data_IF_619768781031
#
_entry.id   IF_619768781031
#
_cell.length_a   1.000
_cell.length_b   1.000
_cell.length_c   1.000
_cell.angle_alpha   90.00
_cell.angle_beta   90.00
_cell.angle_gamma   90.00
#
_symmetry.space_group_name_H-M   'P 1'
#
loop_
_entity.id
_entity.type
_entity.pdbx_description
1 polymer ?
#
# COMPACT_ATOMS: atom_id res chain seq x y z
N UNK A 1 -7.98 22.19 13.35
CA UNK A 1 -6.99 21.04 12.63
C UNK A 1 -6.40 20.79 13.36
N UNK A 2 -6.31 18.92 13.30
CA UNK A 2 -6.14 17.99 13.58
C UNK A 2 -4.70 17.60 13.72
N UNK A 3 -3.27 17.67 14.97
CA UNK A 3 -2.14 17.56 14.86
C UNK A 3 -2.20 16.26 14.23
N UNK A 4 -0.46 15.99 13.77
CA UNK A 4 0.08 15.11 13.15
C UNK A 4 0.49 13.37 14.47
N UNK A 5 0.36 13.88 15.79
CA UNK A 5 0.27 12.85 16.59
C UNK A 5 -1.29 12.76 17.29
N UNK A 6 -2.18 13.39 17.02
CA UNK A 6 -3.65 13.35 17.29
C UNK A 6 -3.90 12.15 16.19
N UNK A 7 -3.55 12.13 15.17
CA UNK A 7 -3.84 11.32 13.51
C UNK A 7 -3.27 10.09 14.01
N UNK A 8 -2.32 10.14 14.30
CA UNK A 8 -1.51 8.92 14.57
C UNK A 8 -2.17 8.31 15.88
N UNK A 9 -2.32 8.91 16.85
CA UNK A 9 -3.59 8.24 17.89
C UNK A 9 -4.69 7.71 17.00
N UNK A 10 -5.41 8.78 16.44
CA UNK A 10 -6.48 7.97 15.70
C UNK A 10 -6.35 6.63 14.78
N UNK A 11 -5.52 6.61 14.40
CA UNK A 11 -4.95 5.34 13.35
C UNK A 11 -5.37 3.92 14.06
N UNK A 12 -4.25 4.56 15.27
CA UNK A 12 -4.05 3.29 16.07
C UNK A 12 -5.22 2.54 16.97
N UNK A 13 -6.39 3.92 17.50
CA UNK A 13 -7.28 3.51 18.45
C UNK A 13 -8.25 2.07 17.60
N UNK A 14 -8.57 1.57 18.88
CA UNK A 14 -9.61 0.19 18.64
C UNK A 14 -11.12 0.93 18.13
N UNK A 15 -11.70 2.26 18.37
CA UNK A 15 -12.78 2.98 17.87
C UNK A 15 -12.37 3.00 16.24
N UNK A 16 -10.98 3.20 15.57
CA UNK A 16 -10.84 3.16 14.45
C UNK A 16 -11.31 2.03 13.36
N UNK A 17 -9.78 0.74 14.56
CA UNK A 17 -9.86 -0.32 13.60
C UNK A 17 -11.41 -0.92 13.63
N UNK A 18 -12.53 -1.00 14.52
CA UNK A 18 -13.96 -1.41 14.31
C UNK A 18 -14.30 -0.85 13.37
N UNK A 19 -14.51 0.54 13.11
CA UNK A 19 -14.99 1.07 12.17
C UNK A 19 -14.23 0.99 10.95
N UNK A 20 -13.28 0.68 10.18
CA UNK A 20 -12.46 -0.03 9.23
C UNK A 20 -13.02 -1.17 9.01
N UNK A 21 -13.56 -1.94 10.07
CA UNK A 21 -13.88 -3.69 9.80
C UNK A 21 -15.03 -3.44 8.98
N UNK A 22 -16.04 -2.62 9.49
CA UNK A 22 -17.65 -2.37 9.17
C UNK A 22 -17.46 -1.75 7.97
N UNK A 23 -16.58 -1.15 7.31
CA UNK A 23 -16.47 -0.12 6.43
C UNK A 23 -16.24 -1.09 5.42
N UNK A 24 -14.77 -2.02 5.87
CA UNK A 24 -15.04 -2.97 4.77
C UNK A 24 -16.01 -3.99 4.40
N UNK A 25 -16.48 -4.18 5.76
CA UNK A 25 -17.23 -5.79 5.29
C UNK A 25 -18.88 -5.22 4.63
N UNK A 26 -19.31 -3.69 4.86
CA UNK A 26 -20.06 -3.52 4.13
C UNK A 26 -20.07 -3.39 2.98
N UNK A 27 -18.81 -2.66 2.23
CA UNK A 27 -18.19 -2.91 0.86
C UNK A 27 -18.06 -3.79 0.11
N UNK A 28 -17.95 -5.40 0.68
CA UNK A 28 -17.38 -6.53 0.97
C UNK A 28 -16.08 -6.52 0.22
N UNK A 29 -15.56 -6.24 0.94
CA UNK A 29 -14.12 -6.02 0.71
C UNK A 29 -13.84 -5.81 -1.12
N UNK A 30 -14.59 -5.05 -1.39
CA UNK A 30 -14.37 -4.34 -2.79
C UNK A 30 -14.17 -3.22 -2.63
N UNK A 31 -13.20 -2.37 -4.14
CA UNK A 31 -13.14 -1.10 -4.34
C UNK A 31 -13.89 -0.40 -4.76
N UNK A 32 -14.97 0.31 -4.13
CA UNK A 32 -16.34 1.09 -4.44
C UNK A 32 -15.68 2.16 -5.97
N UNK A 33 -14.52 2.69 -6.25
CA UNK A 33 -14.60 3.37 -6.90
C UNK A 33 -13.83 2.59 -8.31
N UNK A 34 -13.20 1.73 -8.50
CA UNK A 34 -13.61 0.36 -9.32
C UNK A 34 -14.09 -0.08 -9.51
N UNK A 35 -15.30 -0.37 -8.60
CA UNK A 35 -16.89 -0.92 -9.05
C UNK A 35 -17.72 0.13 -9.83
N UNK A 36 -17.67 1.28 -9.62
CA UNK A 36 -18.07 2.21 -10.61
C UNK A 36 -17.84 2.49 -11.85
N UNK A 37 -16.55 2.17 -11.37
CA UNK A 37 -15.91 2.45 -13.43
C UNK A 37 -16.01 0.74 -14.31
N UNK A 38 -16.98 -0.30 -13.53
CA UNK A 38 -17.23 -1.32 -14.08
C UNK A 38 -15.91 -2.54 -13.95
N UNK A 39 -15.20 -2.42 -13.03
CA UNK A 39 -13.98 -2.96 -12.64
C UNK A 39 -14.22 -3.73 -11.38
N UNK A 40 -13.78 -4.73 -11.16
CA UNK A 40 -13.99 -5.44 -9.97
C UNK A 40 -12.00 -6.10 -9.55
N UNK A 41 -12.28 -4.98 -8.55
CA UNK A 41 -10.76 -5.05 -7.40
C UNK A 41 -10.81 -5.25 -6.00
N UNK A 42 -10.98 -6.89 -5.95
CA UNK A 42 -10.58 -7.17 -4.10
C UNK A 42 -9.33 -7.30 -3.47
N UNK A 43 -9.10 -7.67 -2.17
CA UNK A 43 -7.89 -8.21 -1.40
C UNK A 43 -7.55 -9.50 -1.96
N UNK A 44 -5.90 -9.03 -2.45
CA UNK A 44 -5.58 -10.60 -2.97
C UNK A 44 -4.11 -10.63 -2.88
N UNK A 45 -3.96 -11.41 -1.83
CA UNK A 45 -2.76 -11.67 -0.92
C UNK A 45 -1.53 -12.69 -1.74
N UNK A 46 -1.85 -12.94 -2.87
CA UNK A 46 -0.88 -13.01 -3.64
C UNK A 46 -0.37 -12.62 -4.79
N UNK A 47 -1.33 -11.36 -4.93
CA UNK A 47 -0.99 -9.81 -6.01
C UNK A 47 -0.59 -8.30 -5.08
N UNK A 48 -0.42 -8.58 -3.85
CA UNK A 48 0.70 -7.56 -2.98
C UNK A 48 -0.97 -6.30 -3.10
N UNK A 49 -2.08 -6.80 -3.36
CA UNK A 49 -3.12 -6.15 -3.46
C UNK A 49 -3.92 -5.57 -2.20
N UNK A 50 -3.92 -4.76 -1.27
CA UNK A 50 -4.25 -4.02 -0.62
C UNK A 50 -5.72 -3.03 -0.52
N UNK A 51 -6.70 -3.53 0.40
CA UNK A 51 -7.66 -2.31 0.38
C UNK A 51 -6.95 -1.18 1.59
N UNK A 52 -7.86 -0.27 1.45
CA UNK A 52 -8.07 1.13 2.50
C UNK A 52 -8.86 1.47 2.51
N UNK A 53 -8.91 2.05 3.65
CA UNK A 53 -10.71 2.82 4.11
C UNK A 53 -10.55 4.14 3.88
N UNK A 54 -10.93 4.93 3.14
CA UNK A 54 -10.18 6.58 3.20
C UNK A 54 -11.40 7.32 3.89
N UNK A 55 -10.57 8.44 3.81
CA UNK A 55 -12.25 9.43 4.15
C UNK A 55 -12.80 10.45 2.84
N UNK A 56 -13.88 10.98 2.87
CA UNK A 56 -14.01 11.10 1.86
C UNK A 56 -14.01 13.00 1.97
N UNK A 57 -14.38 13.38 3.17
CA UNK A 57 -14.12 14.77 3.70
C UNK A 57 -12.42 14.49 4.74
N UNK A 58 -12.13 15.07 4.36
CA UNK A 58 -10.51 15.23 5.27
C UNK A 58 -10.44 14.86 6.78
N UNK A 59 -10.15 13.62 7.37
CA UNK A 59 -9.85 13.86 8.87
C UNK A 59 -9.31 14.70 9.60
N UNK A 60 -8.38 15.87 9.06
CA UNK A 60 -7.71 16.91 10.01
C UNK A 60 -8.43 18.07 9.28
N UNK A 61 -9.67 18.29 8.82
CA UNK A 61 -10.68 19.20 8.75
C UNK A 61 -11.65 19.24 9.63
N UNK A 62 -11.93 17.90 9.85
CA UNK A 62 -13.84 17.47 9.71
C UNK A 62 -13.38 16.12 10.85
N UNK A 63 -12.95 16.56 11.65
CA UNK A 63 -12.62 15.15 12.68
C UNK A 63 -14.01 14.49 13.59
N UNK A 64 -15.41 16.24 13.14
CA UNK A 64 -16.33 15.34 13.95
C UNK A 64 -16.93 14.31 12.76
N UNK A 65 -16.55 14.34 11.73
CA UNK A 65 -16.93 13.11 10.76
C UNK A 65 -15.86 12.15 10.66
N UNK A 66 -15.00 11.56 11.78
CA UNK A 66 -14.06 10.77 11.64
C UNK A 66 -14.57 9.06 12.23
N UNK A 67 -15.43 8.55 12.33
CA UNK A 67 -16.31 7.58 12.39
C UNK A 67 -17.71 7.46 11.32
N UNK A 68 -18.19 8.51 10.58
CA UNK A 68 -19.23 8.24 10.05
C UNK A 68 -19.15 8.07 8.85
N UNK A 69 -19.80 6.35 8.76
CA UNK A 69 -19.87 5.38 7.73
C UNK A 69 -20.00 6.09 6.25
N UNK A 70 -20.56 7.10 6.17
CA UNK A 70 -21.41 7.89 4.86
C UNK A 70 -19.50 8.51 4.37
N UNK A 71 -18.88 9.09 5.52
CA UNK A 71 -17.66 9.84 5.11
C UNK A 71 -16.15 8.81 5.06
N UNK A 72 -16.73 7.47 4.70
CA UNK A 72 -15.85 6.57 4.81
C UNK A 72 -16.20 5.95 3.24
N UNK A 73 -14.95 5.09 2.83
CA UNK A 73 -14.93 4.18 1.43
C UNK A 73 -13.77 3.73 1.43
N UNK A 74 -14.28 2.65 0.92
CA UNK A 74 -12.97 0.80 0.77
C UNK A 74 -12.53 1.32 -0.92
N UNK A 75 -11.10 1.52 -0.37
CA UNK A 75 -10.34 1.96 -1.53
C UNK A 75 -9.37 0.85 -1.77
N UNK A 76 -8.85 0.90 -3.64
CA UNK A 76 -7.40 0.04 -3.57
C UNK A 76 -6.32 1.14 -3.45
N UNK A 77 -5.16 0.61 -3.33
CA UNK A 77 -4.08 1.88 -3.33
C UNK A 77 -4.11 3.05 -4.52
N UNK A 78 -4.19 2.29 -5.38
CA UNK A 78 -4.52 2.73 -6.87
C UNK A 78 -4.87 3.93 -6.64
N UNK A 79 -6.27 3.92 -6.18
CA UNK A 79 -7.78 4.64 -6.30
C UNK A 79 -6.96 5.55 -5.21
N UNK A 80 -7.05 5.28 -4.09
CA UNK A 80 -6.61 6.55 -3.24
C UNK A 80 -5.35 7.10 -3.36
N UNK A 81 -4.31 6.79 -4.14
CA UNK A 81 -3.44 7.72 -4.68
C UNK A 81 -3.94 8.44 -5.28
N UNK A 82 -4.41 8.26 -6.66
CA UNK A 82 -5.27 9.15 -7.54
C UNK A 82 -6.07 10.45 -6.99
N UNK A 83 -6.82 9.80 -5.69
CA UNK A 83 -7.91 10.82 -5.08
C UNK A 83 -6.85 12.11 -4.09
N UNK A 84 -6.16 11.32 -3.69
CA UNK A 84 -4.53 12.20 -2.70
C UNK A 84 -3.62 12.94 -3.77
N UNK A 85 -4.01 12.59 -4.81
CA UNK A 85 -3.08 14.03 -5.80
C UNK A 85 -1.39 13.18 -5.39
N UNK A 86 -0.78 11.82 -4.78
CA UNK A 86 0.15 12.10 -4.93
C UNK A 86 1.18 11.67 -5.91
N UNK A 87 0.93 11.57 -7.05
CA UNK A 87 1.63 11.89 -8.04
C UNK A 87 2.27 12.78 -8.52
N UNK A 88 3.52 13.25 -7.56
CA UNK A 88 4.33 13.71 -8.11
C UNK A 88 4.93 13.65 -9.17
N UNK A 89 4.51 13.76 -10.43
CA UNK A 89 5.16 13.59 -11.61
C UNK A 89 6.58 14.45 -11.30
N UNK A 90 7.41 13.51 -10.65
CA UNK A 90 8.92 14.48 -11.08
C UNK A 90 9.01 14.71 -12.56
N UNK A 91 9.09 16.12 -12.60
CA UNK A 91 9.72 16.62 -13.82
C UNK A 91 10.71 16.04 -14.48
N UNK A 92 11.55 14.96 -14.81
CA UNK A 92 12.56 14.70 -15.82
C UNK A 92 13.55 15.82 -16.25
N UNK A 93 13.79 16.81 -15.77
CA UNK A 93 14.34 17.79 -16.14
C UNK A 93 15.91 17.40 -16.93
N UNK A 94 16.03 16.19 -18.13
CA UNK A 94 16.97 15.93 -18.78
C UNK A 94 16.34 14.93 -19.62
N UNK A 95 16.54 15.61 -20.76
CA UNK A 95 16.66 14.92 -22.07
C UNK A 95 18.43 14.17 -22.07
N UNK A 96 18.93 13.37 -21.94
CA UNK A 96 20.19 12.83 -22.22
C UNK A 96 20.35 12.50 -23.89
N UNK A 97 21.31 13.16 -24.12
CA UNK A 97 21.31 13.15 -26.15
C UNK A 97 21.19 11.29 -26.66
N UNK A 98 21.72 10.82 -25.45
CA UNK A 98 22.09 9.56 -26.02
C UNK A 98 21.28 8.32 -24.97
N UNK A 99 20.42 7.42 -25.39
CA UNK A 99 19.54 6.76 -24.55
C UNK A 99 20.16 5.82 -23.46
N UNK A 100 20.83 6.56 -22.46
CA UNK A 100 21.21 5.85 -21.36
C UNK A 100 20.73 6.15 -20.15
N UNK A 101 20.02 5.30 -19.62
CA UNK A 101 19.26 5.74 -18.39
C UNK A 101 20.46 5.70 -17.39
N UNK A 102 20.78 6.83 -16.43
CA UNK A 102 22.04 7.03 -15.93
C UNK A 102 22.04 5.77 -14.36
N UNK A 103 22.48 4.78 -14.89
CA UNK A 103 22.86 3.86 -13.46
C UNK A 103 22.81 4.43 -12.18
N UNK A 104 21.60 3.97 -11.51
CA UNK A 104 21.60 5.07 -10.23
C UNK A 104 23.06 4.54 -9.50
N UNK A 105 23.84 6.15 -9.24
CA UNK A 105 24.73 5.40 -8.09
C UNK A 105 24.33 5.18 -6.92
N UNK A 106 24.23 3.69 -6.28
CA UNK A 106 23.61 3.47 -5.02
C UNK A 106 24.32 4.99 -4.33
N UNK A 107 23.34 5.76 -3.66
CA UNK A 107 23.30 6.52 -2.44
C UNK A 107 23.43 5.57 -1.29
N UNK A 108 25.14 5.73 -0.95
CA UNK A 108 25.21 4.51 0.05
C UNK A 108 24.41 5.37 1.51
N UNK A 109 23.10 4.66 1.40
CA UNK A 109 22.32 5.41 2.85
C UNK A 109 23.12 5.23 3.73
N UNK A 110 24.07 5.65 4.40
CA UNK A 110 24.31 5.65 6.22
C UNK A 110 23.96 4.64 6.43
N UNK A 111 24.59 3.83 7.36
CA UNK A 111 23.90 2.61 8.10
C UNK A 111 23.73 3.03 9.90
N UNK A 112 22.53 3.10 9.58
CA UNK A 112 21.82 3.12 11.27
C UNK A 112 20.66 2.56 11.33
N UNK A 113 20.83 1.60 11.77
CA UNK A 113 19.37 0.53 12.99
C UNK A 113 17.88 0.73 12.12
N UNK A 114 17.44 -0.64 12.03
CA UNK A 114 17.66 -2.24 13.10
C UNK A 114 18.35 -3.60 12.31
N UNK A 115 18.79 -3.92 12.83
CA UNK A 115 19.71 -5.67 12.21
C UNK A 115 19.28 -6.46 11.60
N UNK A 116 19.42 -6.95 10.30
CA UNK A 116 20.87 -7.87 10.12
C UNK A 116 20.01 -9.35 10.18
N UNK A 117 19.56 -10.43 9.66
CA UNK A 117 20.23 -10.82 8.22
C UNK A 117 19.99 -11.64 7.34
N UNK A 118 20.41 -11.52 6.22
CA UNK A 118 19.88 -12.54 4.69
C UNK A 118 21.06 -12.92 4.73
N UNK A 119 21.95 -14.05 4.86
CA UNK A 119 22.58 -15.03 4.33
C UNK A 119 22.25 -16.38 3.04
N UNK A 120 22.71 -15.38 1.93
CA UNK A 120 22.37 -16.53 0.70
C UNK A 120 23.65 -17.25 0.76
N UNK A 121 23.87 -18.93 0.94
CA UNK A 121 24.72 -19.51 0.13
C UNK A 121 23.94 -20.78 -0.81
N UNK A 122 25.09 -20.83 -1.74
CA UNK A 122 24.22 -21.63 -2.95
C UNK A 122 25.31 -22.27 -3.28
N UNK A 123 25.47 -23.45 -2.98
CA UNK A 123 26.01 -24.86 -3.33
C UNK A 123 24.69 -25.97 -3.39
N UNK A 124 24.76 -26.32 -4.93
CA UNK A 124 25.05 -27.23 -5.88
C UNK A 124 25.82 -28.78 -5.18
N UNK A 125 24.83 -30.04 -4.95
CA UNK A 125 25.17 -31.03 -4.70
C UNK A 125 24.52 -31.42 -5.58
N UNK A 126 24.93 -33.05 -6.50
CA UNK A 126 24.21 -33.81 -7.52
C UNK A 126 23.48 -34.90 -6.86
N UNK A 127 22.93 -35.28 -7.55
CA UNK A 127 21.99 -36.46 -8.26
C UNK A 127 21.65 -37.53 -7.53
N UNK A 128 20.54 -38.56 -7.68
CA UNK A 128 20.05 -39.17 -9.04
C UNK A 128 19.35 -39.74 -9.16
N UNK A 129 17.97 -40.26 -10.08
CA UNK A 129 17.27 -40.77 -10.34
C UNK A 129 16.86 -42.10 -9.48
N UNK A 130 15.95 -42.64 -9.38
CA UNK A 130 15.02 -44.54 -9.74
C UNK A 130 14.09 -44.04 -9.11
N UNK A 131 12.82 -44.22 -10.13
CA UNK A 131 11.66 -44.98 -9.68
C UNK A 131 11.42 -46.06 -9.62
N UNK A 132 10.14 -47.05 -9.31
CA UNK A 132 9.20 -47.24 -8.05
C UNK A 132 9.18 -48.79 -7.32
N UNK A 133 8.19 -48.79 -6.85
CA UNK A 133 7.23 -50.26 -6.25
C UNK A 133 7.79 -50.61 -4.99
N UNK A 134 6.93 -50.49 -4.40
CA UNK A 134 5.90 -51.71 -3.88
C UNK A 134 4.72 -51.57 -3.09
#
# INVERSE_FOLDING_TARGET
MMTKDERIRFYKSKEWQTTRKRVLERDNYECQQCKRDGKLTTYDKSKHKSLDVDHILSLEHHPEFAHDLNNLETLCIKCHNKKEKRFIKKKINGKTKNGKYPRVKKIKSDQNTWGTGRARLRDNFKNPCITPLL
#
